data_IF_740120564379
#
_entry.id   IF_740120564379
#
_cell.length_a   1.000
_cell.length_b   1.000
_cell.length_c   1.000
_cell.angle_alpha   90.00
_cell.angle_beta   90.00
_cell.angle_gamma   90.00
#
_symmetry.space_group_name_H-M   'P 1'
#
loop_
_entity.id
_entity.type
_entity.pdbx_description
1 polymer ?
#
# COMPACT_ATOMS: atom_id res chain seq x y z
N UNK A 1 10.47 10.40 1.05
CA UNK A 1 10.26 9.54 3.03
C UNK A 1 11.02 9.73 3.92
N UNK A 2 10.81 9.98 5.45
CA UNK A 2 11.33 10.62 6.07
C UNK A 2 12.51 9.60 6.82
N UNK A 3 13.29 9.95 7.34
CA UNK A 3 14.63 9.09 7.40
C UNK A 3 14.41 8.40 8.75
N UNK A 4 13.37 8.79 9.74
CA UNK A 4 13.27 8.39 10.76
C UNK A 4 12.66 6.25 10.80
N UNK A 5 12.18 6.55 9.06
CA UNK A 5 11.95 5.13 8.75
C UNK A 5 13.30 4.26 8.01
N UNK A 6 13.05 2.85 8.20
CA UNK A 6 14.33 2.08 7.61
C UNK A 6 14.19 2.36 6.46
N UNK A 7 13.56 2.27 5.17
CA UNK A 7 13.17 2.46 4.16
C UNK A 7 13.88 3.57 3.45
N UNK A 8 13.74 5.12 3.87
CA UNK A 8 14.63 6.42 3.76
C UNK A 8 16.05 6.68 3.61
N UNK A 9 16.04 5.75 5.52
CA UNK A 9 17.76 6.05 5.71
C UNK A 9 18.42 4.81 4.87
N UNK A 10 17.48 3.45 4.51
CA UNK A 10 18.69 2.84 3.93
C UNK A 10 18.80 3.27 2.38
N UNK A 11 17.68 3.47 1.55
CA UNK A 11 17.58 3.72 0.51
C UNK A 11 18.22 5.21 -0.09
N UNK A 12 17.80 5.91 0.52
CA UNK A 12 18.06 7.82 0.41
C UNK A 12 19.64 8.40 0.92
N UNK A 13 20.05 7.60 1.97
CA UNK A 13 20.96 7.76 2.36
C UNK A 13 22.18 7.00 2.63
N UNK A 14 21.87 5.94 3.47
CA UNK A 14 22.97 4.54 3.87
C UNK A 14 23.12 4.13 2.00
N UNK A 15 22.84 3.58 0.82
CA UNK A 15 23.16 3.18 -0.21
C UNK A 15 23.22 4.33 -1.55
N UNK A 16 22.92 5.66 -1.09
CA UNK A 16 23.48 6.80 -1.82
C UNK A 16 24.49 6.89 -1.78
N UNK A 17 25.49 6.60 -0.21
CA UNK A 17 26.69 7.52 0.15
C UNK A 17 27.67 6.01 -0.14
N UNK A 18 27.02 4.99 0.18
CA UNK A 18 27.74 3.40 0.30
C UNK A 18 27.73 3.47 -1.21
N UNK A 19 27.53 3.82 -2.64
CA UNK A 19 27.68 3.73 -3.88
C UNK A 19 28.14 4.71 -4.46
N UNK A 20 28.52 5.91 -3.51
CA UNK A 20 29.78 7.13 -4.25
C UNK A 20 28.72 7.79 -4.77
N UNK A 21 27.26 7.78 -4.46
CA UNK A 21 26.17 8.99 -5.38
C UNK A 21 26.34 10.11 -3.76
N UNK A 22 25.46 11.32 -4.71
CA UNK A 22 25.52 12.11 -3.93
C UNK A 22 23.92 12.42 -3.35
N UNK A 23 23.76 12.47 -2.29
CA UNK A 23 22.00 12.49 -1.25
C UNK A 23 21.60 13.93 -1.61
N UNK A 24 20.40 14.24 -1.52
CA UNK A 24 19.89 15.33 -1.80
C UNK A 24 18.98 15.07 -0.19
N UNK A 25 19.45 15.71 0.81
CA UNK A 25 18.16 15.25 1.47
C UNK A 25 17.39 16.53 2.35
N UNK A 26 15.82 16.06 2.26
CA UNK A 26 14.92 17.15 2.25
C UNK A 26 14.51 17.02 3.50
N UNK A 27 14.96 17.43 4.90
CA UNK A 27 14.27 17.36 6.01
C UNK A 27 12.95 17.37 6.05
N UNK A 28 12.34 18.60 5.37
CA UNK A 28 11.00 19.30 5.38
C UNK A 28 10.93 19.10 3.80
N UNK A 29 9.69 18.07 3.50
CA UNK A 29 8.86 18.12 2.19
C UNK A 29 7.59 18.34 2.14
N UNK A 30 7.35 19.60 1.86
CA UNK A 30 5.85 20.08 1.78
C UNK A 30 5.78 20.50 0.18
N UNK A 31 4.50 21.36 0.22
CA UNK A 31 3.86 21.86 -0.79
C UNK A 31 4.40 22.97 -1.32
N UNK A 32 4.87 23.49 -0.53
CA UNK A 32 5.39 25.13 -0.50
C UNK A 32 7.45 24.80 -0.90
N UNK A 33 8.21 23.98 -0.87
CA UNK A 33 9.21 23.58 -1.12
C UNK A 33 9.82 22.55 -2.13
N UNK A 34 8.45 21.73 -2.52
CA UNK A 34 8.72 20.13 -3.20
C UNK A 34 9.46 20.47 -4.65
N UNK A 35 9.20 21.76 -5.28
CA UNK A 35 9.47 22.38 -6.47
C UNK A 35 11.27 22.59 -6.22
N UNK A 36 11.20 23.31 -5.18
CA UNK A 36 12.64 23.31 -5.27
C UNK A 36 13.56 22.53 -5.27
N UNK A 37 13.45 21.35 -4.29
CA UNK A 37 13.98 20.14 -4.47
C UNK A 37 13.87 19.59 -5.70
N UNK A 38 12.81 19.59 -6.29
CA UNK A 38 13.24 18.57 -8.02
C UNK A 38 13.81 19.53 -8.73
N UNK A 39 14.36 20.59 -8.59
CA UNK A 39 15.22 21.97 -9.24
C UNK A 39 16.45 21.64 -8.87
N UNK A 40 16.66 20.42 -8.35
CA UNK A 40 18.24 20.15 -8.01
C UNK A 40 18.42 18.78 -8.62
N UNK A 41 17.85 18.45 -9.70
CA UNK A 41 17.95 17.57 -10.64
C UNK A 41 17.99 16.25 -10.26
N UNK A 42 17.26 15.51 -8.89
CA UNK A 42 17.35 14.26 -8.85
C UNK A 42 17.49 13.80 -9.94
N UNK A 43 18.04 12.52 -9.41
CA UNK A 43 18.08 11.26 -10.88
C UNK A 43 17.76 9.94 -10.33
N UNK A 44 17.54 9.81 -9.65
CA UNK A 44 16.24 8.47 -8.84
C UNK A 44 15.50 9.55 -7.52
N UNK A 45 14.34 9.11 -7.25
CA UNK A 45 13.90 9.54 -6.30
C UNK A 45 13.11 8.48 -5.16
N UNK A 46 13.33 8.09 -4.42
CA UNK A 46 12.94 7.31 -3.33
C UNK A 46 11.65 7.77 -2.69
N UNK A 47 10.46 7.20 -3.00
CA UNK A 47 9.15 8.15 -2.19
C UNK A 47 8.01 7.15 -1.90
N UNK A 48 7.24 7.53 -1.36
CA UNK A 48 6.02 6.63 -1.18
C UNK A 48 5.13 7.37 -2.59
N UNK A 49 3.55 6.34 -3.00
CA UNK A 49 2.95 7.36 -3.52
C UNK A 49 2.43 8.43 -3.36
N UNK A 50 2.22 9.26 -2.06
CA UNK A 50 1.58 10.37 -1.55
C UNK A 50 2.93 11.38 -2.26
N UNK A 51 4.61 11.03 -2.09
CA UNK A 51 5.05 11.69 -2.66
C UNK A 51 5.04 11.68 -4.31
N UNK A 52 4.72 11.48 -4.84
CA UNK A 52 4.65 11.30 -6.09
C UNK A 52 3.27 12.70 -6.44
N UNK A 53 2.35 11.67 -5.60
CA UNK A 53 0.78 13.18 -5.75
C UNK A 53 1.09 14.53 -5.76
N UNK A 54 2.38 14.72 -4.24
CA UNK A 54 2.66 16.05 -3.90
C UNK A 54 3.73 16.46 -5.21
N UNK A 55 4.45 15.81 -5.90
CA UNK A 55 4.91 16.40 -7.22
C UNK A 55 4.44 16.48 -7.95
N UNK A 56 3.22 16.19 -8.38
CA UNK A 56 2.44 15.95 -9.44
C UNK A 56 1.64 17.54 -9.17
N UNK A 57 1.00 17.70 -8.19
CA UNK A 57 0.29 18.93 -7.55
C UNK A 57 1.02 20.17 -6.97
N UNK A 58 2.24 20.27 -7.20
CA UNK A 58 2.93 21.47 -6.99
C UNK A 58 3.78 21.50 -7.24
N UNK A 59 4.64 20.66 -8.38
CA UNK A 59 5.70 21.43 -9.50
C UNK A 59 4.99 21.86 -10.85
N UNK A 60 5.37 23.14 -10.89
CA UNK A 60 4.92 24.05 -11.90
C UNK A 60 5.05 23.99 -13.28
N UNK A 61 4.40 24.28 -14.07
CA UNK A 61 4.56 23.76 -16.19
C UNK A 61 5.60 24.61 -16.01
N UNK A 62 6.96 23.84 -17.08
CA UNK A 62 7.89 24.29 -17.46
C UNK A 62 9.27 24.36 -16.91
N UNK A 63 9.10 23.12 -15.33
CA UNK A 63 10.00 22.85 -14.70
C UNK A 63 10.95 21.62 -15.29
N UNK A 64 11.98 21.80 -15.75
CA UNK A 64 12.85 20.87 -16.29
C UNK A 64 13.32 19.33 -15.24
N UNK A 65 12.80 18.24 -15.46
CA UNK A 65 12.47 17.24 -15.11
C UNK A 65 13.74 16.02 -15.99
N UNK A 66 14.17 16.83 -16.83
CA UNK A 66 14.80 15.42 -17.69
C UNK A 66 16.26 14.53 -16.81
N UNK A 67 16.43 14.95 -15.67
CA UNK A 67 17.56 14.59 -15.12
C UNK A 67 16.91 13.20 -14.51
N UNK A 68 15.51 12.68 -14.04
CA UNK A 68 15.15 12.19 -12.93
C UNK A 68 14.60 10.87 -13.85
N UNK A 69 15.24 9.94 -13.77
CA UNK A 69 15.47 8.67 -14.66
C UNK A 69 14.27 7.36 -13.74
N UNK A 70 13.84 7.26 -12.49
CA UNK A 70 13.59 6.67 -11.53
C UNK A 70 12.98 6.91 -10.80
N UNK A 71 11.60 6.61 -10.55
CA UNK A 71 10.91 6.90 -9.07
C UNK A 71 10.72 5.85 -8.48
N UNK A 72 11.51 5.45 -7.07
CA UNK A 72 11.24 3.87 -6.96
C UNK A 72 10.11 4.35 -5.31
N UNK A 73 8.84 3.57 -5.56
CA UNK A 73 8.13 3.87 -4.32
C UNK A 73 7.73 2.37 -3.37
N UNK A 74 7.66 2.71 -2.11
CA UNK A 74 7.11 1.86 -1.33
C UNK A 74 6.77 2.29 -0.04
N UNK A 75 6.19 1.51 0.40
CA UNK A 75 5.22 1.72 2.33
C UNK A 75 4.02 2.00 1.71
N UNK A 76 3.37 2.04 0.83
CA UNK A 76 1.91 2.45 0.52
C UNK A 76 1.56 1.45 -0.92
N UNK A 77 0.27 1.67 -1.12
CA UNK A 77 0.16 0.69 -1.94
C UNK A 77 0.20 2.27 -3.02
N UNK A 78 0.25 1.61 -4.32
CA UNK A 78 0.71 2.78 -5.92
C UNK A 78 -0.28 2.10 -7.00
N UNK A 79 -1.77 2.90 -6.84
CA UNK A 79 -2.58 2.45 -7.87
C UNK A 79 -2.26 2.61 -9.44
N UNK A 80 -2.63 1.44 -10.26
CA UNK A 80 -1.93 1.30 -11.69
C UNK A 80 -2.01 2.85 -12.02
N UNK A 81 -3.61 3.86 -12.21
CA UNK A 81 -4.24 4.98 -12.32
C UNK A 81 -2.78 6.15 -12.20
N UNK A 82 -2.44 5.89 -10.64
CA UNK A 82 -1.64 7.16 -10.24
C UNK A 82 -0.15 6.75 -10.80
N UNK A 83 0.18 5.44 -11.04
CA UNK A 83 1.48 5.55 -11.56
C UNK A 83 1.68 5.25 -13.54
N UNK A 84 0.60 5.02 -13.65
CA UNK A 84 0.50 6.20 -15.34
C UNK A 84 0.00 7.50 -15.27
N UNK A 85 -0.75 8.16 -14.93
CA UNK A 85 -0.63 9.92 -14.01
C UNK A 85 0.75 10.38 -13.83
N UNK A 86 1.60 9.57 -13.30
CA UNK A 86 2.70 10.07 -12.70
C UNK A 86 3.82 9.92 -13.99
N UNK A 87 3.18 8.90 -14.99
CA UNK A 87 4.35 8.84 -16.22
C UNK A 87 4.09 9.82 -17.12
N UNK A 88 2.87 10.19 -17.34
CA UNK A 88 2.39 11.17 -18.26
C UNK A 88 2.82 12.70 -17.54
N UNK A 89 2.81 12.68 -15.92
CA UNK A 89 3.02 14.48 -15.55
C UNK A 89 4.65 14.36 -15.72
N UNK A 90 5.61 13.47 -15.73
CA UNK A 90 6.88 13.81 -15.96
C UNK A 90 7.58 13.84 -17.10
N UNK A 91 6.95 13.03 -18.07
CA UNK A 91 6.84 12.79 -19.57
C UNK A 91 6.43 14.78 -20.18
N UNK A 92 5.78 15.53 -19.33
CA UNK A 92 5.43 16.54 -19.73
C UNK A 92 6.23 17.12 -19.39
N UNK A 93 7.26 16.75 -18.51
CA UNK A 93 8.25 17.96 -17.65
C UNK A 93 9.91 17.55 -18.26
N UNK A 94 10.16 16.78 -19.44
CA UNK A 94 10.69 16.51 -20.80
C UNK A 94 11.66 15.09 -20.09
N UNK A 95 11.18 14.01 -18.78
CA UNK A 95 11.51 12.62 -17.99
C UNK A 95 10.92 12.32 -18.57
N UNK A 96 11.90 11.06 -19.45
CA UNK A 96 11.10 9.21 -19.60
C UNK A 96 11.21 8.36 -18.12
N UNK A 97 10.80 8.67 -17.14
CA UNK A 97 11.17 8.03 -15.98
C UNK A 97 10.91 6.57 -15.42
N UNK A 98 11.57 5.44 -15.42
CA UNK A 98 10.57 4.78 -14.94
C UNK A 98 9.89 4.56 -12.98
N UNK A 99 8.58 4.16 -13.00
CA UNK A 99 7.85 4.03 -12.14
C UNK A 99 8.12 2.63 -11.13
N UNK A 100 8.79 2.46 -10.18
CA UNK A 100 9.32 1.06 -9.73
C UNK A 100 8.25 1.03 -8.02
N UNK A 101 8.21 -0.12 -8.17
CA UNK A 101 7.39 -0.09 -6.79
C UNK A 101 7.84 -1.08 -5.88
N UNK A 102 8.12 -1.29 -4.36
CA UNK A 102 9.33 -2.56 -3.61
C UNK A 102 7.83 -2.69 -2.48
N UNK A 103 8.02 -3.75 -1.75
CA UNK A 103 7.22 -3.83 -0.41
C UNK A 103 8.75 -4.24 0.33
N UNK A 104 8.04 -3.93 1.78
CA UNK A 104 8.72 -4.66 3.01
C UNK A 104 8.09 -3.43 4.37
N UNK A 105 9.06 -3.84 5.24
CA UNK A 105 8.90 -3.71 6.19
C UNK A 105 10.02 -3.43 7.25
N UNK A 106 10.13 -2.79 8.65
CA UNK A 106 11.12 -2.57 9.51
C UNK A 106 12.29 -3.19 10.12
N UNK A 107 11.45 -4.94 9.89
CA UNK A 107 12.34 -6.24 10.32
C UNK A 107 13.04 -6.78 8.92
N UNK A 108 12.79 -5.77 8.02
CA UNK A 108 13.22 -6.63 6.83
C UNK A 108 14.53 -5.01 6.21
N UNK A 109 14.90 -4.15 6.81
CA UNK A 109 15.36 -3.29 6.74
C UNK A 109 14.92 -2.14 5.71
N UNK A 110 13.33 -2.20 6.10
CA UNK A 110 12.78 -1.27 5.50
C UNK A 110 12.32 -2.08 3.71
N UNK A 111 13.23 -2.94 2.95
CA UNK A 111 12.53 -3.47 1.69
C UNK A 111 12.85 -4.94 1.58
N UNK A 112 12.03 -5.77 1.05
CA UNK A 112 11.89 -7.15 0.70
C UNK A 112 12.11 -7.64 -0.84
N UNK A 113 11.52 -6.84 -1.14
CA UNK A 113 11.12 -7.14 -2.76
C UNK A 113 11.16 -5.65 -3.45
N UNK A 114 11.70 -5.77 -4.26
CA UNK A 114 11.68 -4.85 -5.24
C UNK A 114 11.35 -4.66 -6.74
N UNK A 115 10.90 -3.56 -7.52
CA UNK A 115 10.18 -4.50 -9.38
C UNK A 115 11.54 -3.56 -9.64
N UNK A 116 12.38 -2.27 -9.40
CA UNK A 116 13.48 -2.38 -10.06
C UNK A 116 14.27 -3.42 -10.11
N UNK A 117 14.09 -4.21 -11.37
CA UNK A 117 14.66 -5.53 -12.03
C UNK A 117 15.02 -5.12 -13.60
N UNK A 118 15.82 -6.29 -13.84
CA UNK A 118 15.73 -6.11 -15.90
C UNK A 118 14.33 -7.00 -15.87
N UNK A 119 13.63 -6.36 -17.22
CA UNK A 119 12.45 -6.99 -16.91
C UNK A 119 11.33 -6.96 -16.19
N UNK A 120 10.84 -5.86 -15.43
CA UNK A 120 9.69 -5.85 -14.31
C UNK A 120 8.51 -6.66 -15.00
N UNK A 121 8.21 -7.27 -14.13
CA UNK A 121 6.52 -7.52 -14.27
C UNK A 121 5.14 -6.14 -13.56
N UNK A 122 4.39 -5.58 -13.92
CA UNK A 122 3.66 -4.82 -13.90
C UNK A 122 2.61 -5.57 -13.33
N UNK A 123 2.02 -5.13 -12.01
CA UNK A 123 0.93 -5.55 -11.18
C UNK A 123 1.87 -6.50 -9.99
N UNK A 124 2.99 -6.41 -9.86
CA UNK A 124 3.83 -6.76 -9.00
C UNK A 124 4.77 -5.98 -8.15
N UNK A 125 5.28 -6.50 -6.47
CA UNK A 125 5.91 -5.47 -6.15
C UNK A 125 7.74 -5.65 -6.53
N UNK A 126 7.65 -6.74 -7.47
CA UNK A 126 8.91 -7.27 -7.83
C UNK A 126 9.23 -8.45 -7.21
N UNK A 127 11.02 -8.86 -7.19
CA UNK A 127 11.69 -9.85 -6.94
C UNK A 127 12.18 -9.31 -5.37
N UNK A 128 12.31 -10.51 -4.32
CA UNK A 128 13.33 -10.96 -3.46
C UNK A 128 14.35 -9.79 -3.84
N UNK A 129 15.32 -9.09 -2.19
CA UNK A 129 16.14 -8.67 -2.65
C UNK A 129 17.51 -9.97 -2.59
N UNK A 130 18.43 -9.32 -3.35
CA UNK A 130 19.50 -10.62 -3.86
C UNK A 130 19.83 -11.31 -2.16
N UNK A 131 20.23 -12.11 -1.92
CA UNK A 131 20.28 -12.67 -0.70
C UNK A 131 19.14 -12.99 0.06
N UNK A 132 18.26 -12.79 -0.42
CA UNK A 132 16.93 -13.40 0.76
C UNK A 132 16.48 -14.73 -0.03
N UNK A 133 15.36 -15.30 0.53
CA UNK A 133 14.74 -16.76 0.17
C UNK A 133 13.52 -16.37 0.96
N UNK A 134 12.43 -16.91 -0.20
CA UNK A 134 10.77 -16.80 0.88
C UNK A 134 10.06 -18.22 0.33
N UNK A 135 9.48 -18.30 1.34
CA UNK A 135 8.15 -19.17 0.91
C UNK A 135 6.93 -18.33 1.12
N UNK A 136 5.90 -18.88 0.45
CA UNK A 136 4.46 -18.60 1.18
C UNK A 136 3.71 -19.67 2.34
N UNK A 137 3.54 -18.98 2.95
CA UNK A 137 2.29 -20.15 4.15
C UNK A 137 1.04 -19.78 4.24
N UNK A 138 0.51 -20.79 4.41
CA UNK A 138 -1.28 -20.75 4.84
C UNK A 138 -0.99 -19.75 6.54
N UNK A 139 -1.92 -18.64 6.56
CA UNK A 139 -1.37 -18.17 7.30
C UNK A 139 -2.05 -19.03 8.81
N UNK A 140 -3.13 -19.48 8.58
CA UNK A 140 -3.83 -20.07 9.67
C UNK A 140 -3.32 -21.38 10.19
N UNK A 141 -2.70 -22.24 9.20
CA UNK A 141 -2.24 -23.35 9.63
C UNK A 141 -0.83 -23.60 9.25
N UNK A 142 0.06 -22.57 9.10
CA UNK A 142 1.47 -22.82 8.84
C UNK A 142 2.23 -23.39 7.88
N UNK A 143 1.11 -24.01 6.71
CA UNK A 143 1.54 -25.06 5.79
C UNK A 143 2.26 -24.10 4.49
N UNK A 144 3.69 -24.42 4.09
CA UNK A 144 3.65 -23.75 2.84
C UNK A 144 2.79 -23.92 1.48
N UNK A 145 2.43 -23.13 0.83
CA UNK A 145 1.38 -23.09 -0.18
C UNK A 145 2.83 -23.41 -1.57
N UNK A 146 2.06 -23.60 -2.57
CA UNK A 146 2.67 -23.41 -3.77
C UNK A 146 2.67 -22.17 -4.66
N UNK A 147 3.37 -22.30 -5.62
CA UNK A 147 3.53 -20.65 -6.51
C UNK A 147 2.08 -20.71 -7.18
N UNK A 148 1.46 -19.55 -7.08
CA UNK A 148 0.71 -18.76 -7.42
C UNK A 148 -0.73 -18.92 -6.43
N UNK A 149 -0.14 -19.62 -5.13
CA UNK A 149 -1.25 -19.92 -4.16
C UNK A 149 -1.37 -18.40 -3.30
N UNK A 150 -2.46 -17.95 -2.66
CA UNK A 150 -2.34 -16.70 -1.67
C UNK A 150 -2.22 -16.86 -0.12
N UNK A 151 -0.91 -16.82 -0.05
CA UNK A 151 -0.87 -16.68 1.47
C UNK A 151 0.27 -15.45 1.69
N UNK A 152 0.48 -15.96 3.07
CA UNK A 152 1.49 -15.07 4.03
C UNK A 152 3.44 -15.44 3.89
N UNK A 153 3.54 -13.92 3.54
CA UNK A 153 5.25 -13.94 2.74
C UNK A 153 5.99 -14.06 3.91
N UNK A 154 6.73 -15.00 3.76
CA UNK A 154 7.78 -15.29 5.18
C UNK A 154 9.23 -15.68 4.31
N UNK A 155 10.11 -14.73 4.85
CA UNK A 155 11.63 -14.32 4.24
C UNK A 155 12.50 -14.66 5.38
N UNK A 156 13.94 -15.14 4.36
CA UNK A 156 14.99 -14.72 5.44
C UNK A 156 16.18 -14.54 4.14
N UNK A 157 16.98 -14.08 5.51
CA UNK A 157 18.56 -13.21 4.13
C UNK A 157 18.70 -12.35 5.52
N UNK A 158 20.09 -11.95 5.37
CA UNK A 158 21.09 -11.20 6.16
C UNK A 158 20.67 -9.56 6.84
N UNK A 159 19.40 -9.37 5.78
CA UNK A 159 19.40 -8.37 6.33
C UNK A 159 17.82 -8.24 7.12
N UNK A 160 17.26 -9.59 7.39
CA UNK A 160 16.30 -9.77 7.95
C UNK A 160 16.67 -9.21 9.93
N UNK A 161 15.96 -8.31 10.45
CA UNK A 161 16.42 -8.49 12.37
C UNK A 161 16.18 -9.88 12.58
N UNK A 162 17.30 -9.35 14.02
CA UNK A 162 17.68 -10.45 14.93
C UNK A 162 16.42 -10.48 16.00
N UNK A 163 15.71 -9.67 16.01
CA UNK A 163 14.28 -10.16 17.20
C UNK A 163 13.75 -8.36 17.60
N UNK A 164 13.19 -8.80 18.36
CA UNK A 164 12.71 -7.66 19.10
C UNK A 164 13.10 -7.27 20.71
N UNK A 165 13.55 -6.01 20.68
CA UNK A 165 14.56 -5.48 21.93
C UNK A 165 13.46 -5.82 22.87
N UNK A 166 14.38 -6.99 24.27
CA UNK A 166 13.37 -7.03 25.05
C UNK A 166 12.45 -7.31 25.10
N UNK A 167 11.65 -8.15 23.99
CA UNK A 167 10.38 -8.74 23.86
C UNK A 167 10.46 -10.29 23.00
N UNK A 168 11.34 -11.21 23.97
CA UNK A 168 11.25 -12.46 23.27
C UNK A 168 9.89 -13.09 22.79
N UNK A 169 9.33 -12.99 23.19
CA UNK A 169 7.30 -13.88 23.28
C UNK A 169 7.24 -13.22 21.88
N UNK A 170 7.13 -11.58 21.14
CA UNK A 170 6.97 -11.53 19.97
C UNK A 170 8.43 -11.85 18.59
N UNK A 171 9.32 -11.64 19.35
CA UNK A 171 10.32 -12.25 18.62
C UNK A 171 10.30 -13.63 18.44
N UNK A 172 9.47 -14.92 19.02
CA UNK A 172 9.76 -16.44 18.60
C UNK A 172 7.93 -16.00 17.88
N UNK A 173 7.05 -15.14 18.14
CA UNK A 173 6.20 -15.43 17.23
C UNK A 173 6.17 -14.94 15.61
N UNK A 174 7.04 -14.00 15.73
CA UNK A 174 7.07 -13.67 14.11
C UNK A 174 8.26 -14.43 13.11
N UNK A 175 8.56 -15.28 14.22
CA UNK A 175 9.81 -16.13 13.52
C UNK A 175 9.92 -17.59 13.87
N UNK A 176 10.10 -18.36 12.93
CA UNK A 176 10.17 -20.19 12.73
C UNK A 176 11.11 -20.60 12.18
N UNK A 177 11.60 -22.09 12.30
CA UNK A 177 12.65 -22.46 11.83
C UNK A 177 12.05 -23.88 10.54
N UNK A 178 12.17 -23.43 9.27
CA UNK A 178 11.76 -24.50 8.24
C UNK A 178 12.50 -24.76 7.22
N UNK A 179 12.83 -26.29 6.62
CA UNK A 179 13.94 -26.76 6.08
C UNK A 179 15.64 -26.07 6.97
N UNK A 180 15.76 -26.06 7.81
CA UNK A 180 16.76 -25.82 8.30
C UNK A 180 17.37 -24.26 8.54
N UNK A 181 16.33 -23.12 8.09
CA UNK A 181 16.77 -21.71 7.73
C UNK A 181 15.64 -21.26 8.66
N UNK A 182 16.28 -20.15 9.54
CA UNK A 182 15.00 -18.84 10.06
C UNK A 182 14.47 -18.65 9.55
N UNK A 183 13.27 -18.12 8.81
CA UNK A 183 11.94 -17.29 8.66
C UNK A 183 11.40 -16.46 9.31
N UNK A 184 11.10 -14.96 8.84
CA UNK A 184 10.26 -14.21 9.41
C UNK A 184 9.14 -13.97 8.77
N UNK A 185 7.80 -14.08 9.61
CA UNK A 185 7.05 -14.00 9.22
C UNK A 185 6.21 -12.61 8.44
N UNK A 186 6.42 -12.07 8.06
CA UNK A 186 6.46 -10.90 7.28
C UNK A 186 4.56 -9.92 7.24
N UNK A 187 3.76 -10.93 7.49
CA UNK A 187 2.52 -10.30 7.95
C UNK A 187 2.00 -9.88 6.65
N UNK A 188 2.61 -10.13 5.30
CA UNK A 188 2.18 -9.39 3.80
C UNK A 188 1.26 -10.80 3.06
N UNK A 189 0.18 -10.41 2.77
CA UNK A 189 -0.27 -11.59 2.05
C UNK A 189 0.17 -11.06 0.31
N UNK A 190 0.21 -12.38 0.05
CA UNK A 190 0.59 -12.47 -1.60
C UNK A 190 0.50 -13.59 -2.26
N UNK A 191 1.27 -13.42 -3.44
CA UNK A 191 1.46 -15.02 -4.35
C UNK A 191 2.78 -14.33 -4.72
N UNK A 192 3.19 -15.62 -4.78
CA UNK A 192 4.91 -15.86 -4.96
C UNK A 192 4.74 -16.32 -6.67
N UNK A 193 5.08 -16.02 -7.45
CA UNK A 193 5.39 -17.43 -9.07
C UNK A 193 6.69 -17.65 -9.46
N UNK A 194 6.45 -18.58 -10.27
CA UNK A 194 7.36 -19.72 -10.40
C UNK A 194 8.54 -18.60 -11.02
N UNK A 195 8.84 -17.49 -11.71
CA UNK A 195 9.77 -16.67 -12.04
C UNK A 195 10.80 -15.80 -10.80
N UNK A 196 9.88 -15.72 -9.69
CA UNK A 196 9.87 -15.31 -8.39
C UNK A 196 9.36 -13.71 -8.22
N UNK A 197 8.75 -13.40 -8.81
CA UNK A 197 8.16 -12.25 -8.64
C UNK A 197 6.65 -12.12 -7.40
N UNK A 198 6.63 -11.51 -6.71
CA UNK A 198 5.59 -10.93 -5.39
C UNK A 198 4.49 -10.31 -6.18
N UNK A 199 3.28 -10.33 -6.17
CA UNK A 199 2.14 -9.90 -6.11
C UNK A 199 1.59 -9.93 -5.05
N UNK A 200 1.56 -8.33 -4.58
CA UNK A 200 1.14 -7.95 -2.91
C UNK A 200 -0.71 -8.06 -3.21
N UNK A 201 -1.41 -8.89 -2.46
CA UNK A 201 -2.71 -8.71 -2.19
C UNK A 201 -3.28 -8.35 -0.42
N UNK A 202 -2.47 -7.90 0.06
CA UNK A 202 -2.61 -7.13 1.50
C UNK A 202 -2.02 -7.51 2.66
N UNK A 203 -2.36 -7.45 3.38
CA UNK A 203 -1.88 -7.24 4.69
C UNK A 203 -2.59 -8.41 6.09
N UNK A 204 -2.14 -9.40 6.38
CA UNK A 204 -2.56 -10.61 7.68
C UNK A 204 -3.40 -10.07 8.72
N UNK A 205 -3.09 -8.48 8.92
CA UNK A 205 -4.04 -7.86 10.07
C UNK A 205 -4.72 -7.14 9.34
N UNK A 206 -5.46 -6.75 8.23
CA UNK A 206 -5.94 -5.54 7.66
C UNK A 206 -7.02 -6.24 6.82
N UNK A 207 -8.15 -6.98 7.75
CA UNK A 207 -9.26 -7.78 7.66
C UNK A 207 -10.66 -7.62 7.95
N UNK A 208 -11.94 -7.70 7.88
CA UNK A 208 -12.92 -7.62 8.94
C UNK A 208 -13.63 -8.99 8.81
N UNK A 209 -14.35 -9.71 9.47
CA UNK A 209 -15.12 -11.00 9.70
C UNK A 209 -16.55 -10.92 9.64
N UNK A 210 -16.86 -11.04 8.40
CA UNK A 210 -18.15 -10.83 8.52
C UNK A 210 -19.65 -11.80 8.98
N UNK A 211 -18.96 -13.22 8.54
CA UNK A 211 -19.69 -14.36 9.64
C UNK A 211 -18.42 -15.73 10.32
N UNK A 212 -18.96 -16.54 10.65
CA UNK A 212 -17.90 -17.38 10.79
C UNK A 212 -17.29 -18.08 9.81
N UNK A 213 -17.94 -18.07 8.71
CA UNK A 213 -16.66 -18.61 7.72
C UNK A 213 -16.33 -17.25 6.41
N UNK A 214 -17.04 -16.40 7.04
CA UNK A 214 -16.15 -15.17 5.34
C UNK A 214 -15.47 -13.95 6.02
N UNK A 215 -14.43 -13.60 5.65
CA UNK A 215 -13.48 -12.71 5.79
C UNK A 215 -13.55 -12.29 4.88
N UNK A 216 -12.80 -10.67 5.29
CA UNK A 216 -12.66 -9.50 3.78
C UNK A 216 -11.59 -8.76 4.15
N UNK A 217 -10.98 -9.21 3.17
CA UNK A 217 -9.20 -8.27 3.07
C UNK A 217 -9.66 -6.94 2.44
N UNK A 218 -9.58 -5.79 3.44
CA UNK A 218 -9.71 -4.76 3.42
C UNK A 218 -8.79 -4.15 1.86
N UNK A 219 -7.52 -4.44 1.65
CA UNK A 219 -6.52 -3.76 0.16
C UNK A 219 -7.67 -4.57 -0.77
N UNK A 220 -7.98 -5.80 -0.73
CA UNK A 220 -8.36 -6.27 -2.11
C UNK A 220 -9.70 -5.58 -2.30
N UNK A 221 -10.66 -5.30 -1.41
CA UNK A 221 -11.77 -4.34 -1.54
C UNK A 221 -10.98 -3.20 -2.45
N UNK A 222 -10.68 -2.59 -1.62
CA UNK A 222 -9.93 -1.08 -1.87
C UNK A 222 -9.25 -0.92 -3.38
N UNK A 223 -8.33 -2.29 -4.21
CA UNK A 223 -8.36 -1.77 -5.18
C UNK A 223 -8.78 -1.90 -6.04
N UNK A 224 -9.67 -2.53 -5.79
CA UNK A 224 -11.15 -2.88 -6.75
C UNK A 224 -11.96 -1.39 -7.33
N UNK A 225 -12.23 -0.70 -5.47
CA UNK A 225 -12.69 0.80 -5.68
C UNK A 225 -12.22 1.62 -6.29
N UNK A 226 -10.83 1.20 -5.88
CA UNK A 226 -9.73 2.42 -6.53
C UNK A 226 -9.80 2.65 -8.06
N UNK A 227 -10.73 1.47 -8.76
CA UNK A 227 -10.63 1.36 -10.46
C UNK A 227 -11.53 2.19 -11.24
N UNK A 228 -13.02 2.59 -10.39
CA UNK A 228 -14.11 3.25 -10.50
C UNK A 228 -13.89 4.46 -11.11
N UNK A 229 -13.82 5.44 -12.05
CA UNK A 229 -13.41 6.94 -12.54
C UNK A 229 -13.45 7.78 -11.66
N UNK A 230 -14.98 7.57 -10.53
CA UNK A 230 -14.52 8.81 -10.09
C UNK A 230 -13.94 8.83 -8.49
N UNK A 231 -13.24 7.84 -8.34
CA UNK A 231 -11.97 7.45 -7.30
C UNK A 231 -11.00 8.08 -7.38
N UNK A 232 -10.75 9.20 -6.35
CA UNK A 232 -9.25 9.21 -6.31
C UNK A 232 -8.70 8.30 -5.56
N UNK A 233 -8.83 8.61 -4.06
CA UNK A 233 -8.43 7.71 -3.21
C UNK A 233 -9.59 7.03 -2.24
N UNK A 234 -9.33 5.69 -1.64
CA UNK A 234 -10.04 4.89 -0.63
C UNK A 234 -9.48 4.44 0.04
N UNK A 235 -9.94 4.04 1.11
CA UNK A 235 -9.72 3.29 2.47
C UNK A 235 -10.97 2.48 2.69
N UNK A 236 -10.73 1.33 3.40
CA UNK A 236 -11.85 0.20 3.69
C UNK A 236 -11.73 0.00 4.94
N UNK A 237 -12.45 0.36 5.79
CA UNK A 237 -12.80 0.00 7.07
C UNK A 237 -13.64 -1.21 7.62
N UNK A 238 -13.61 -2.41 8.64
CA UNK A 238 -14.70 -2.90 9.26
C UNK A 238 -15.83 -2.49 10.28
N UNK A 239 -16.44 -1.85 9.86
CA UNK A 239 -17.96 -1.63 10.89
C UNK A 239 -18.64 -2.58 11.21
N UNK A 240 -18.81 -1.99 12.92
CA UNK A 240 -19.60 -3.54 13.54
C UNK A 240 -20.88 -3.54 13.28
N UNK A 241 -21.53 -4.65 13.33
CA UNK A 241 -22.81 -4.39 12.63
C UNK A 241 -23.56 -5.66 13.52
N UNK A 242 -24.93 -5.09 13.70
CA UNK A 242 -25.82 -5.89 14.53
C UNK A 242 -26.24 -7.76 13.95
N UNK A 243 -26.36 -7.61 12.72
CA UNK A 243 -26.66 -8.28 12.51
C UNK A 243 -25.76 -9.63 11.46
N UNK A 244 -24.67 -9.18 11.24
CA UNK A 244 -23.28 -9.02 11.07
C UNK A 244 -22.31 -9.05 11.58
N UNK A 245 -20.93 -9.82 11.93
CA UNK A 245 -19.94 -9.38 12.86
C UNK A 245 -19.48 -8.10 12.54
N UNK A 246 -19.36 -7.91 10.92
CA UNK A 246 -18.86 -6.17 10.80
C UNK A 246 -19.46 -6.64 9.23
N UNK A 247 -19.51 -4.82 8.64
CA UNK A 247 -19.51 -4.62 7.44
C UNK A 247 -18.88 -3.80 6.94
N UNK A 248 -18.34 -3.60 5.43
CA UNK A 248 -17.61 -2.90 5.08
C UNK A 248 -17.72 -1.54 5.41
N UNK A 249 -17.25 -0.64 5.70
CA UNK A 249 -17.26 1.00 5.48
C UNK A 249 -15.93 1.65 4.62
N UNK A 250 -16.52 2.35 3.27
CA UNK A 250 -15.59 2.88 2.82
C UNK A 250 -15.75 4.50 3.05
N UNK A 251 -14.01 4.57 3.25
CA UNK A 251 -13.80 6.44 3.48
C UNK A 251 -13.28 6.73 1.66
N UNK A 252 -13.69 7.41 1.27
CA UNK A 252 -13.68 7.71 -0.55
C UNK A 252 -12.93 9.58 -0.64
N UNK A 253 -12.27 9.62 -1.20
CA UNK A 253 -11.96 11.06 -1.82
C UNK A 253 -12.48 10.95 -3.36
N UNK A 254 -13.01 11.72 -3.38
CA UNK A 254 -13.47 11.93 -4.92
C UNK A 254 -12.23 12.57 -5.89
N UNK A 255 -12.11 12.62 -7.09
CA UNK A 255 -11.65 12.95 -8.10
C UNK A 255 -12.17 14.63 -8.17
N UNK A 256 -11.58 16.02 -8.00
CA UNK A 256 -11.97 17.45 -8.58
C UNK A 256 -13.31 17.03 -9.35
N UNK A 257 -13.79 18.24 -8.83
CA UNK A 257 -15.00 18.55 -9.56
C UNK A 257 -16.43 17.13 -9.66
N UNK A 258 -16.10 15.87 -9.29
CA UNK A 258 -17.02 15.00 -8.79
C UNK A 258 -18.14 15.73 -7.53
N UNK A 259 -19.37 15.50 -7.70
CA UNK A 259 -20.21 16.12 -6.37
C UNK A 259 -20.28 15.01 -5.53
N UNK A 260 -19.93 15.69 -4.04
CA UNK A 260 -20.26 14.34 -2.55
C UNK A 260 -21.65 14.09 -2.24
N UNK A 261 -22.61 13.37 -3.20
CA UNK A 261 -23.70 13.24 -2.74
C UNK A 261 -24.13 11.81 -2.98
N UNK A 262 -25.80 11.57 -2.27
CA UNK A 262 -26.26 10.26 -2.33
C UNK A 262 -26.29 9.47 -3.79
N UNK A 263 -26.55 10.61 -4.65
CA UNK A 263 -26.12 9.56 -6.36
C UNK A 263 -24.74 9.21 -6.33
N UNK A 264 -23.90 9.62 -5.96
CA UNK A 264 -22.51 9.42 -6.34
C UNK A 264 -21.95 8.07 -5.51
N UNK A 265 -22.37 7.99 -4.29
CA UNK A 265 -22.63 6.64 -3.50
C UNK A 265 -22.87 5.84 -4.35
N UNK A 266 -24.31 5.87 -4.34
CA UNK A 266 -25.31 4.72 -5.07
C UNK A 266 -24.16 4.08 -6.56
N UNK A 267 -23.78 5.03 -7.25
CA UNK A 267 -23.18 4.62 -8.37
C UNK A 267 -21.98 4.28 -8.22
N UNK A 268 -21.26 4.20 -7.12
CA UNK A 268 -19.74 3.74 -6.55
C UNK A 268 -20.53 2.29 -6.21
N UNK A 269 -21.36 2.32 -5.37
CA UNK A 269 -21.78 1.03 -4.90
C UNK A 269 -22.22 -0.38 -5.92
N UNK A 270 -23.04 0.93 -7.29
CA UNK A 270 -23.29 -0.09 -8.22
C UNK A 270 -22.58 -0.54 -9.10
N UNK A 271 -21.22 0.48 -9.26
CA UNK A 271 -19.99 -0.49 -10.37
C UNK A 271 -19.22 -0.81 -9.37
N UNK A 272 -19.19 -1.45 -8.22
CA UNK A 272 -18.96 -2.36 -6.93
C UNK A 272 -19.52 -3.97 -7.65
N UNK A 273 -20.37 -3.74 -7.83
CA UNK A 273 -21.37 -5.07 -8.11
C UNK A 273 -21.02 -5.63 -9.59
N UNK A 274 -19.86 -4.83 -10.55
CA UNK A 274 -19.45 -4.99 -12.01
C UNK A 274 -18.25 -6.31 -11.85
N UNK A 275 -18.14 -6.68 -13.08
CA UNK A 275 -17.02 -7.20 -13.20
C UNK A 275 -15.46 -6.09 -13.90
N UNK A 276 -14.41 -6.32 -13.05
CA UNK A 276 -12.94 -5.53 -13.66
C UNK A 276 -12.05 -6.19 -13.44
N UNK A 277 -11.47 -5.85 -15.09
CA UNK A 277 -9.94 -6.48 -14.65
C UNK A 277 -8.71 -5.38 -13.74
N UNK A 278 -8.39 -6.11 -13.47
CA UNK A 278 -7.52 -5.91 -12.63
C UNK A 278 -6.09 -5.56 -13.15
N UNK A 279 -5.11 -5.13 -12.95
CA UNK A 279 -3.90 -4.73 -13.21
C UNK A 279 -2.88 -5.88 -13.79
N UNK A 280 -3.18 -6.94 -13.29
CA UNK A 280 -2.79 -8.73 -13.90
C UNK A 280 -3.69 -8.78 -15.26
N UNK A 281 -4.55 -8.31 -15.75
CA UNK A 281 -5.47 -8.14 -17.23
C UNK A 281 -6.42 -9.30 -16.42
N UNK A 282 -6.25 -9.73 -15.49
CA UNK A 282 -7.57 -10.83 -14.74
C UNK A 282 -8.99 -10.72 -14.68
N UNK A 283 -10.06 -10.99 -14.76
CA UNK A 283 -11.56 -10.46 -14.45
C UNK A 283 -11.48 -11.03 -12.58
N UNK A 284 -11.94 -9.75 -12.21
CA UNK A 284 -12.25 -9.96 -10.59
C UNK A 284 -13.78 -9.37 -10.49
N UNK A 285 -14.37 -9.64 -9.53
CA UNK A 285 -15.66 -9.26 -8.92
C UNK A 285 -15.81 -9.28 -7.79
N UNK A 286 -16.02 -8.44 -6.83
CA UNK A 286 -16.41 -8.60 -5.12
C UNK A 286 -18.14 -9.13 -5.16
N UNK A 287 -17.73 -10.12 -4.40
CA UNK A 287 -18.83 -10.66 -3.43
C UNK A 287 -19.73 -9.57 -2.73
N UNK A 288 -21.31 -10.58 -2.44
CA UNK A 288 -22.08 -9.26 -1.98
C UNK A 288 -21.38 -8.59 -0.97
N UNK A 289 -21.01 -9.95 -0.18
CA UNK A 289 -20.53 -9.45 1.40
C UNK A 289 -19.09 -8.33 1.37
N UNK A 290 -18.57 -8.42 0.32
CA UNK A 290 -17.46 -7.46 0.27
C UNK A 290 -17.81 -6.28 -0.41
N UNK A 291 -19.01 -5.79 -0.84
CA UNK A 291 -19.29 -4.99 -1.35
C UNK A 291 -19.57 -3.98 -0.09
N UNK A 292 -18.70 -2.47 0.13
CA UNK A 292 -19.40 -1.58 0.97
C UNK A 292 -20.43 -0.95 1.73
N UNK A 293 -21.08 -1.79 2.59
CA UNK A 293 -22.24 -1.16 3.13
C UNK A 293 -22.23 0.13 3.42
N UNK A 294 -21.56 0.99 3.50
CA UNK A 294 -21.85 2.51 4.30
C UNK A 294 -20.49 3.42 3.11
N UNK A 295 -20.88 4.49 2.78
CA UNK A 295 -19.53 4.98 2.27
C UNK A 295 -19.60 6.68 2.78
N UNK A 296 -18.34 7.10 3.17
CA UNK A 296 -18.22 8.53 3.74
C UNK A 296 -17.32 9.23 2.70
N UNK A 297 -18.07 10.19 2.11
CA UNK A 297 -16.58 11.14 1.31
C UNK A 297 -16.17 11.80 2.49
N UNK A 298 -14.46 12.17 2.29
CA UNK A 298 -13.53 13.04 2.66
C UNK A 298 -13.00 13.79 1.97
N UNK A 299 -12.18 15.04 2.10
CA UNK A 299 -11.58 15.79 1.22
C UNK A 299 -9.76 15.09 1.27
N UNK A 300 -9.66 14.29 2.26
CA UNK A 300 -8.21 14.05 2.03
C UNK A 300 -8.60 12.93 3.39
N UNK A 301 -8.21 11.19 3.10
CA UNK A 301 -7.73 10.71 4.17
C UNK A 301 -6.82 10.74 4.85
N UNK A 302 -7.04 10.91 6.70
CA UNK A 302 -6.26 11.09 7.64
C UNK A 302 -5.10 10.30 7.69
N UNK A 303 -3.93 11.26 7.48
CA UNK A 303 -2.35 10.38 7.54
C UNK A 303 -1.84 10.71 9.08
N UNK A 304 -1.07 9.30 9.41
CA UNK A 304 -0.11 9.56 10.53
C UNK A 304 0.85 10.95 10.20
N UNK A 305 1.00 11.75 11.21
CA UNK A 305 2.10 12.91 11.18
C UNK A 305 3.26 12.42 10.73
N UNK A 306 3.93 11.32 11.24
CA UNK A 306 5.12 10.85 11.07
C UNK A 306 5.38 10.12 9.93
N UNK A 307 4.81 9.38 9.76
CA UNK A 307 4.59 8.18 8.98
C UNK A 307 4.01 9.19 7.41
N UNK A 308 3.29 9.65 7.42
CA UNK A 308 2.41 9.81 6.16
C UNK A 308 1.67 8.56 5.60
N UNK A 309 1.60 7.98 6.18
CA UNK A 309 0.69 6.29 5.95
C UNK A 309 -0.89 7.09 6.63
N UNK A 310 -1.76 6.48 5.54
CA UNK A 310 -3.49 6.34 6.22
C UNK A 310 -3.11 5.91 7.54
N UNK A 311 -4.10 6.75 8.29
CA UNK A 311 -4.39 6.71 9.81
C UNK A 311 -5.49 5.46 9.87
N UNK A 312 -5.08 4.20 10.10
CA UNK A 312 -6.16 3.66 10.29
C UNK A 312 -6.83 3.29 11.97
N UNK A 313 -5.81 3.40 12.38
CA UNK A 313 -6.29 3.61 13.98
C UNK A 313 -7.31 4.26 14.24
N UNK A 314 -6.99 5.96 13.75
CA UNK A 314 -8.36 6.94 13.49
C UNK A 314 -9.58 6.29 13.00
N UNK A 315 -9.19 6.16 11.59
CA UNK A 315 -10.35 5.48 10.83
C UNK A 315 -11.19 4.42 11.90
N UNK A 316 -10.96 3.37 12.18
CA UNK A 316 -11.35 2.21 13.06
C UNK A 316 -11.83 2.79 14.43
N UNK A 317 -10.99 4.48 14.61
CA UNK A 317 -11.71 4.87 16.30
C UNK A 317 -12.97 5.36 15.42
N UNK A 318 -13.26 6.41 14.32
CA UNK A 318 -14.13 6.97 14.25
C UNK A 318 -15.57 6.14 14.08
N UNK A 319 -15.26 4.90 13.41
CA UNK A 319 -16.29 3.74 12.98
C UNK A 319 -16.60 3.11 14.00
N UNK A 320 -16.03 2.90 15.27
CA UNK A 320 -16.47 2.71 16.40
C UNK A 320 -17.50 3.68 17.02
N UNK A 321 -17.09 4.88 17.03
CA UNK A 321 -17.73 5.59 17.64
C UNK A 321 -19.21 6.27 17.01
N UNK A 322 -19.16 5.86 15.61
CA UNK A 322 -20.50 6.36 14.68
C UNK A 322 -21.34 4.71 14.85
N UNK A 323 -20.97 3.76 14.68
CA UNK A 323 -21.94 2.42 15.34
C UNK A 323 -22.70 2.87 16.97
N UNK A 324 -21.42 3.18 17.94
CA UNK A 324 -21.84 3.50 19.19
C UNK A 324 -23.27 4.66 19.88
N UNK A 325 -22.81 5.67 18.58
CA UNK A 325 -23.95 6.49 18.67
C UNK A 325 -25.43 6.21 17.66
N UNK A 326 -25.19 5.01 16.73
CA UNK A 326 -26.20 4.89 15.73
C UNK A 326 -27.00 3.90 16.86
N UNK A 327 -26.27 2.74 17.66
CA UNK A 327 -27.01 2.45 19.08
C UNK A 327 -27.67 2.91 19.90
N UNK A 328 -26.75 4.26 20.42
CA UNK A 328 -28.12 4.96 21.02
C UNK A 328 -29.22 5.15 20.43
N UNK A 329 -29.19 5.89 19.61
CA UNK A 329 -30.10 6.68 18.79
C UNK A 329 -31.64 5.12 18.44
N UNK A 330 -31.02 4.49 18.08
CA UNK A 330 -32.22 3.10 17.96
C UNK A 330 -32.56 2.63 19.57
N UNK A 331 -31.98 3.12 20.51
CA UNK A 331 -32.69 2.73 21.86
C UNK A 331 -33.68 4.04 22.47
N UNK A 332 -33.20 4.64 21.78
CA UNK A 332 -34.58 6.40 22.22
C UNK A 332 -35.33 6.28 21.38
N UNK A 333 -35.99 5.38 20.13
CA UNK A 333 -37.24 5.29 19.60
C UNK A 333 -37.84 3.87 20.23
#
# INVERSE_FOLDING_TARGET
MPFCYPYGFATSVLMSLLCGRTAILAPDLSKDNIEYFMKKNPNIIFGSPALLELIKRNVSDGVDLSSCKDFITGGDFLFPKNRKEGIEFFKKHNSNIGIYEGSGNAEGLGTLTSSYVKNPKLGTVGKLLVGSDAIIINHDTGKELKYNEEGELCVTGDHIFKGYFKNEELTKDAKFMYKGKEYFKTGTLGLLDEDGFFTLTGRVSRFYIVSSLDKVHCDNVQNIISLIDVVENVCLVGKPDDDMLFTGKAFIVLKPNVPKTEETKKYIISECEKQFINQNGKRVQLKPYEIPASITFLDELPRNKLSDKIDYKLLNKLVAEEYKLEKLERTRK
#
